data_IF_584353263563
#
_entry.id   IF_584353263563
#
_cell.length_a   1.000
_cell.length_b   1.000
_cell.length_c   1.000
_cell.angle_alpha   90.00
_cell.angle_beta   90.00
_cell.angle_gamma   90.00
#
_symmetry.space_group_name_H-M   'P 1'
#
loop_
_entity.id
_entity.type
_entity.pdbx_description
1 polymer ?
#
# COMPACT_ATOMS: atom_id res chain seq x y z
N UNK A 1 2.52 13.35 -28.69
CA UNK A 1 2.17 11.98 -29.85
C UNK A 1 1.53 12.45 -30.59
N UNK A 2 0.27 13.51 -30.60
CA UNK A 2 -0.92 13.63 -31.64
C UNK A 2 -0.32 14.22 -33.13
N UNK A 3 0.84 14.96 -32.41
CA UNK A 3 1.45 15.77 -34.08
C UNK A 3 2.51 14.55 -34.98
N UNK A 4 2.95 14.15 -34.23
CA UNK A 4 3.82 12.19 -35.32
C UNK A 4 2.54 11.41 -35.56
N UNK A 5 1.02 11.12 -34.95
CA UNK A 5 0.26 10.20 -35.65
C UNK A 5 -0.04 11.43 -36.73
N UNK A 6 -0.34 12.64 -36.77
CA UNK A 6 -0.69 13.15 -37.97
C UNK A 6 0.03 13.43 -38.76
N UNK A 7 1.25 13.77 -38.98
CA UNK A 7 2.23 13.35 -39.97
C UNK A 7 2.55 12.32 -40.28
N UNK A 8 2.25 10.88 -39.70
CA UNK A 8 2.35 9.49 -40.23
C UNK A 8 1.33 8.94 -41.11
N UNK A 9 -0.23 9.95 -41.00
CA UNK A 9 -1.08 9.57 -41.49
C UNK A 9 -1.35 10.13 -42.85
N UNK A 10 -0.36 12.03 -43.11
CA UNK A 10 -0.32 12.16 -43.84
C UNK A 10 0.50 11.65 -44.79
N UNK A 11 1.99 11.22 -44.33
CA UNK A 11 2.90 10.61 -45.13
C UNK A 11 2.12 9.36 -45.71
N UNK A 12 1.60 8.60 -45.28
CA UNK A 12 0.65 7.21 -45.94
C UNK A 12 -0.01 7.93 -46.99
N UNK A 13 -1.14 9.01 -47.04
CA UNK A 13 -1.76 9.18 -47.91
C UNK A 13 -1.31 9.97 -49.17
N UNK A 14 -0.35 10.38 -48.73
CA UNK A 14 0.12 10.90 -49.88
C UNK A 14 1.52 9.43 -50.81
N UNK A 15 1.77 8.64 -49.91
CA UNK A 15 2.32 7.79 -50.68
C UNK A 15 1.04 6.79 -51.24
N UNK A 16 0.02 6.46 -50.64
CA UNK A 16 -0.83 5.86 -51.90
C UNK A 16 -1.52 6.76 -52.70
N UNK A 17 -1.80 7.89 -52.64
CA UNK A 17 -1.89 8.69 -53.80
C UNK A 17 -0.98 8.54 -54.84
N UNK A 18 0.19 8.63 -54.89
CA UNK A 18 1.71 8.97 -55.77
C UNK A 18 1.64 7.57 -56.47
N UNK A 19 1.07 6.00 -55.51
CA UNK A 19 0.90 4.76 -56.65
C UNK A 19 0.08 4.65 -56.99
N UNK A 20 -0.95 5.04 -56.75
CA UNK A 20 -2.51 5.21 -57.63
C UNK A 20 -1.97 5.84 -58.95
N UNK A 21 -1.18 7.13 -59.17
CA UNK A 21 -1.36 7.71 -60.32
C UNK A 21 0.21 7.20 -61.05
N UNK A 22 1.10 6.67 -60.13
CA UNK A 22 1.99 5.39 -60.87
C UNK A 22 1.06 4.43 -61.89
N UNK A 23 0.71 3.65 -61.42
CA UNK A 23 -0.49 2.67 -62.09
C UNK A 23 -1.46 3.34 -63.35
N UNK A 24 -1.96 4.18 -62.96
CA UNK A 24 -3.27 4.50 -63.67
C UNK A 24 -2.21 4.80 -64.97
N UNK A 25 -0.78 5.64 -64.78
CA UNK A 25 -0.20 5.77 -66.09
C UNK A 25 0.20 4.54 -66.74
N UNK A 26 0.81 3.82 -66.17
CA UNK A 26 1.29 2.10 -66.20
C UNK A 26 0.13 1.30 -67.28
N UNK A 27 -1.29 1.62 -66.16
CA UNK A 27 -2.45 1.15 -67.08
C UNK A 27 -2.68 2.26 -68.85
N UNK A 28 -2.65 3.14 -68.53
CA UNK A 28 -2.55 4.00 -69.71
C UNK A 28 -1.62 3.67 -71.26
N UNK A 29 -0.65 3.67 -70.25
CA UNK A 29 0.61 3.12 -71.36
C UNK A 29 0.29 1.76 -72.18
N UNK A 30 -0.24 0.58 -70.99
CA UNK A 30 -0.43 -0.53 -71.30
C UNK A 30 -2.10 -0.61 -73.10
N UNK A 31 -2.76 0.27 -72.37
CA UNK A 31 -3.96 0.40 -73.46
C UNK A 31 -3.12 1.31 -74.77
N UNK A 32 -2.20 2.19 -74.27
CA UNK A 32 -2.02 2.59 -75.84
C UNK A 32 -1.26 1.75 -76.67
N UNK A 33 -0.30 0.85 -76.36
CA UNK A 33 0.35 0.05 -76.80
C UNK A 33 -0.22 -0.75 -77.15
N UNK A 34 -1.14 -1.61 -76.20
CA UNK A 34 -2.22 -2.57 -77.55
C UNK A 34 -2.93 -1.69 -78.43
N UNK A 35 -3.45 -0.35 -78.34
CA UNK A 35 -3.91 0.07 -79.34
C UNK A 35 -3.41 0.36 -80.77
N UNK A 36 -1.56 0.45 -80.22
CA UNK A 36 -1.17 0.49 -81.74
C UNK A 36 -0.91 -0.35 -82.38
N UNK A 37 -0.40 -1.88 -81.49
CA UNK A 37 -0.48 -3.07 -82.03
C UNK A 37 -1.77 -3.26 -82.71
N UNK A 38 -3.40 -3.37 -82.46
CA UNK A 38 -4.14 -3.62 -83.01
C UNK A 38 -4.45 -2.56 -83.90
N UNK A 39 -3.62 -1.24 -84.39
CA UNK A 39 -4.06 -0.75 -85.69
C UNK A 39 -2.91 -0.34 -86.61
N UNK A 40 -1.63 -1.43 -86.10
CA UNK A 40 -0.37 -1.42 -86.90
C UNK A 40 -0.42 -2.57 -87.91
N UNK A 41 -1.46 -3.68 -88.07
CA UNK A 41 -1.09 -4.71 -89.18
C UNK A 41 -1.87 -4.29 -90.75
N UNK A 42 -2.53 -3.11 -90.58
CA UNK A 42 -3.40 -2.88 -91.66
C UNK A 42 -3.39 -1.46 -92.48
N UNK A 43 -2.16 -0.88 -92.10
CA UNK A 43 -2.16 0.62 -93.04
C UNK A 43 -1.12 0.24 -94.50
N UNK A 44 -1.53 0.36 -94.78
CA UNK A 44 -1.10 -0.18 -96.43
C UNK A 44 0.15 1.39 -96.50
N UNK A 45 1.54 1.02 -96.72
CA UNK A 45 2.54 1.73 -97.07
C UNK A 45 2.32 2.86 -97.89
N UNK A 46 2.41 3.73 -97.36
CA UNK A 46 1.32 5.20 -98.46
C UNK A 46 2.66 5.17 -99.83
N UNK A 47 3.84 4.54 -99.70
CA UNK A 47 4.28 4.39 -101.34
C UNK A 47 4.31 3.34 -102.06
N UNK A 48 3.03 2.51 -101.85
CA UNK A 48 2.67 1.47 -102.94
C UNK A 48 2.34 2.69 -104.01
N UNK A 49 3.01 3.25 -104.74
CA UNK A 49 2.50 3.54 -106.21
C UNK A 49 2.79 2.54 -107.42
N UNK A 50 1.50 2.72 -108.05
CA UNK A 50 1.54 2.02 -109.18
C UNK A 50 1.28 0.30 -108.87
N UNK A 51 -0.24 0.02 -109.07
CA UNK A 51 -0.69 -1.27 -110.30
C UNK A 51 -2.00 -1.28 -110.23
N UNK A 52 -1.95 -0.36 -111.46
CA UNK A 52 -3.15 0.22 -112.25
C UNK A 52 -3.70 -1.57 -113.30
N UNK A 53 -4.23 -2.27 -112.43
CA UNK A 53 -4.46 -3.44 -113.25
C UNK A 53 -5.87 -3.09 -114.10
N UNK A 54 -5.94 -2.70 -114.86
CA UNK A 54 -7.65 -2.69 -115.44
C UNK A 54 -7.93 -4.22 -116.30
N UNK A 55 -9.20 -4.70 -115.96
CA UNK A 55 -10.46 -5.23 -116.81
C UNK A 55 -9.82 -6.81 -116.83
N UNK A 56 -10.43 -7.31 -116.19
CA UNK A 56 -10.81 -8.83 -116.45
C UNK A 56 -10.98 -9.85 -115.48
N UNK A 57 -13.03 -10.18 -114.93
CA UNK A 57 -13.15 -11.28 -114.62
C UNK A 57 -13.52 -11.05 -112.98
N UNK A 58 -14.94 -10.85 -112.24
CA UNK A 58 -15.51 -10.59 -111.78
C UNK A 58 -16.03 -12.01 -110.06
N UNK A 59 -15.00 -12.33 -109.52
CA UNK A 59 -15.04 -13.54 -108.26
C UNK A 59 -14.31 -13.08 -107.26
N UNK A 60 -12.94 -12.55 -107.51
CA UNK A 60 -12.01 -12.13 -106.45
C UNK A 60 -12.45 -10.93 -105.26
N UNK A 61 -13.18 -9.74 -106.23
CA UNK A 61 -13.52 -8.92 -105.17
C UNK A 61 -14.62 -9.33 -103.87
N UNK A 62 -15.08 -10.15 -104.39
CA UNK A 62 -16.35 -10.01 -103.32
C UNK A 62 -15.68 -11.26 -102.31
N UNK A 63 -14.75 -12.23 -102.80
CA UNK A 63 -14.16 -12.88 -101.52
C UNK A 63 -13.41 -12.10 -100.62
N UNK A 64 -12.78 -11.18 -100.92
CA UNK A 64 -11.66 -9.70 -99.97
C UNK A 64 -13.21 -9.40 -98.94
N UNK A 65 -14.36 -8.74 -99.88
CA UNK A 65 -14.98 -8.09 -98.70
C UNK A 65 -15.70 -8.93 -97.78
N UNK A 66 -15.84 -10.41 -98.48
CA UNK A 66 -16.86 -11.23 -97.47
C UNK A 66 -15.97 -11.95 -96.33
N UNK A 67 -14.29 -11.86 -96.62
CA UNK A 67 -13.09 -11.68 -95.50
C UNK A 67 -13.43 -10.95 -94.35
N UNK A 68 -13.36 -9.46 -95.32
CA UNK A 68 -13.32 -8.33 -93.92
C UNK A 68 -14.71 -8.14 -93.56
N UNK A 69 -15.87 -8.51 -94.09
CA UNK A 69 -17.02 -8.60 -92.95
C UNK A 69 -16.30 -9.65 -91.60
N UNK A 70 -16.47 -10.75 -92.26
CA UNK A 70 -16.00 -11.81 -90.67
C UNK A 70 -15.32 -11.02 -90.01
N UNK A 71 -14.09 -10.76 -90.73
CA UNK A 71 -12.90 -10.16 -89.22
C UNK A 71 -13.86 -8.89 -88.84
N UNK A 72 -14.78 -8.29 -89.15
CA UNK A 72 -14.99 -6.93 -88.80
C UNK A 72 -16.64 -7.75 -87.46
N UNK A 73 -16.93 -8.43 -88.12
CA UNK A 73 -17.72 -9.22 -86.82
C UNK A 73 -17.68 -9.98 -86.03
N UNK A 74 -16.21 -10.63 -86.12
CA UNK A 74 -15.24 -11.42 -84.92
C UNK A 74 -14.94 -9.95 -83.86
N UNK A 75 -14.05 -8.93 -84.49
CA UNK A 75 -13.45 -8.08 -83.54
C UNK A 75 -14.50 -7.40 -82.87
N UNK A 76 -15.72 -6.83 -83.57
CA UNK A 76 -17.32 -6.72 -82.95
C UNK A 76 -17.22 -7.37 -81.29
N UNK A 77 -17.74 -8.73 -81.31
CA UNK A 77 -17.84 -9.59 -80.79
C UNK A 77 -16.55 -9.99 -79.52
N UNK A 78 -15.39 -9.94 -79.99
CA UNK A 78 -14.20 -9.45 -79.13
C UNK A 78 -14.48 -8.21 -78.38
N UNK A 79 -15.03 -7.29 -79.21
CA UNK A 79 -14.36 -5.88 -78.05
C UNK A 79 -15.92 -5.82 -77.51
N UNK A 80 -16.78 -6.35 -77.49
CA UNK A 80 -18.00 -6.48 -76.90
C UNK A 80 -17.91 -7.33 -75.69
N UNK A 81 -17.15 -8.88 -75.68
CA UNK A 81 -16.56 -9.17 -74.60
C UNK A 81 -15.48 -9.01 -73.76
N UNK A 82 -14.78 -8.12 -74.50
CA UNK A 82 -13.49 -6.82 -73.24
C UNK A 82 -14.68 -5.88 -72.49
N UNK A 83 -15.62 -5.19 -73.11
CA UNK A 83 -16.44 -4.21 -72.44
C UNK A 83 -16.82 -5.15 -71.31
N UNK A 84 -17.71 -6.45 -71.63
CA UNK A 84 -18.62 -7.01 -70.71
C UNK A 84 -17.45 -7.35 -69.62
N UNK A 85 -16.45 -7.57 -69.93
CA UNK A 85 -15.35 -7.88 -68.90
C UNK A 85 -14.39 -6.89 -67.85
N UNK A 86 -14.40 -6.05 -68.43
CA UNK A 86 -13.77 -4.42 -67.95
C UNK A 86 -15.46 -4.16 -66.53
N UNK A 87 -16.53 -4.12 -67.75
CA UNK A 87 -17.44 -3.67 -66.21
C UNK A 87 -17.80 -4.40 -65.53
N UNK A 88 -17.53 -6.20 -65.49
CA UNK A 88 -17.74 -7.09 -64.60
C UNK A 88 -16.42 -6.77 -63.41
N UNK A 89 -15.10 -6.75 -64.13
CA UNK A 89 -13.88 -6.16 -63.11
C UNK A 89 -14.83 -4.92 -62.11
N UNK A 90 -14.44 -3.78 -62.98
CA UNK A 90 -15.08 -2.58 -62.46
C UNK A 90 -16.43 -2.98 -61.50
N UNK A 91 -17.33 -3.84 -61.48
CA UNK A 91 -18.45 -3.62 -60.58
C UNK A 91 -17.79 -4.98 -59.11
N UNK A 92 -16.80 -5.57 -59.95
CA UNK A 92 -15.95 -6.63 -58.52
C UNK A 92 -15.30 -5.72 -57.50
N UNK A 93 -14.05 -4.21 -58.36
CA UNK A 93 -13.30 -3.62 -57.90
C UNK A 93 -14.24 -2.04 -56.78
N UNK A 94 -15.06 -1.81 -57.29
CA UNK A 94 -16.09 -1.02 -56.37
C UNK A 94 -16.64 -1.64 -55.41
N UNK A 95 -17.34 -3.20 -55.67
CA UNK A 95 -17.43 -3.94 -54.49
C UNK A 95 -16.25 -4.40 -53.03
N UNK A 96 -15.56 -4.55 -53.60
CA UNK A 96 -14.33 -4.41 -52.59
C UNK A 96 -13.80 -3.03 -52.58
N UNK A 97 -13.81 -2.08 -52.68
CA UNK A 97 -13.47 -1.16 -52.29
C UNK A 97 -14.38 -0.61 -51.51
N UNK A 98 -15.55 -0.97 -51.80
CA UNK A 98 -17.13 -0.48 -50.48
C UNK A 98 -16.68 -1.55 -49.42
N UNK A 99 -16.03 -2.67 -49.35
CA UNK A 99 -15.96 -3.33 -48.30
C UNK A 99 -14.99 -2.68 -47.40
N UNK A 100 -13.45 -2.73 -48.00
CA UNK A 100 -12.41 -1.79 -47.55
C UNK A 100 -12.48 -0.64 -46.66
N UNK A 101 -13.55 0.43 -47.26
CA UNK A 101 -14.11 1.50 -46.86
C UNK A 101 -14.75 1.38 -45.33
N UNK A 102 -15.83 0.40 -45.17
CA UNK A 102 -16.42 -0.24 -44.26
C UNK A 102 -15.90 -0.97 -43.01
N UNK A 103 -14.77 -1.86 -43.31
CA UNK A 103 -14.08 -2.40 -42.36
C UNK A 103 -13.08 -1.26 -41.79
N UNK A 104 -12.56 -0.40 -42.91
CA UNK A 104 -11.75 0.89 -41.83
C UNK A 104 -12.41 1.39 -41.07
N UNK A 105 -13.84 1.84 -41.26
CA UNK A 105 -14.70 2.90 -40.37
C UNK A 105 -14.91 2.05 -39.20
N UNK A 106 -15.51 0.91 -39.26
CA UNK A 106 -15.71 -0.09 -37.91
C UNK A 106 -14.24 -0.30 -36.98
N UNK A 107 -12.90 -0.54 -37.96
CA UNK A 107 -11.61 -0.27 -37.36
C UNK A 107 -11.48 1.48 -36.91
N UNK A 108 -11.79 2.35 -36.91
CA UNK A 108 -11.49 3.56 -36.59
C UNK A 108 -12.37 3.81 -35.39
N UNK A 109 -14.00 3.29 -35.48
CA UNK A 109 -14.94 3.43 -34.74
C UNK A 109 -14.46 2.58 -32.98
N UNK A 110 -14.08 1.53 -33.57
CA UNK A 110 -13.84 0.80 -32.33
C UNK A 110 -11.89 1.01 -31.70
N UNK A 111 -11.31 1.72 -32.40
CA UNK A 111 -9.90 2.55 -31.44
C UNK A 111 -10.32 3.52 -31.07
N UNK A 112 -11.37 4.47 -31.53
CA UNK A 112 -12.05 5.40 -30.68
C UNK A 112 -12.59 5.31 -29.57
N UNK A 113 -13.45 3.93 -29.68
CA UNK A 113 -13.79 3.33 -27.86
C UNK A 113 -12.85 3.40 -27.07
N UNK A 114 -12.16 2.24 -27.37
CA UNK A 114 -10.58 1.65 -26.58
C UNK A 114 -9.82 2.93 -26.26
N UNK A 115 -9.44 4.24 -27.30
CA UNK A 115 -9.10 5.03 -26.23
C UNK A 115 -9.66 6.12 -25.68
N UNK A 116 -11.27 5.94 -25.52
CA UNK A 116 -12.16 6.77 -24.82
C UNK A 116 -11.80 5.96 -23.55
N UNK A 117 -12.18 4.41 -23.63
CA UNK A 117 -12.15 3.45 -22.13
C UNK A 117 -10.76 4.18 -21.78
N UNK A 118 -9.53 4.06 -22.50
CA UNK A 118 -8.23 4.13 -21.56
C UNK A 118 -8.22 5.50 -21.11
N UNK A 119 -8.70 6.76 -21.49
CA UNK A 119 -8.45 8.01 -21.05
C UNK A 119 -9.43 7.69 -19.91
N UNK A 120 -10.53 7.01 -19.68
CA UNK A 120 -11.77 7.43 -18.59
C UNK A 120 -10.41 6.59 -17.22
N UNK A 121 -9.97 5.16 -17.61
CA UNK A 121 -9.50 4.84 -16.71
C UNK A 121 -8.76 5.25 -15.95
N UNK A 122 -7.43 6.26 -16.74
CA UNK A 122 -6.28 6.76 -16.81
C UNK A 122 -6.86 8.09 -15.91
N UNK A 123 -7.91 8.92 -15.72
CA UNK A 123 -8.63 9.65 -15.31
C UNK A 123 -9.00 9.10 -13.73
N UNK A 124 -9.80 8.16 -13.55
CA UNK A 124 -9.93 7.46 -12.24
C UNK A 124 -8.99 6.97 -11.55
N UNK A 125 -7.86 6.24 -12.29
CA UNK A 125 -6.74 6.25 -11.55
C UNK A 125 -5.71 7.47 -11.05
N UNK A 126 -5.66 8.84 -11.95
CA UNK A 126 -5.56 9.94 -11.65
C UNK A 126 -6.15 10.38 -10.09
N UNK A 127 -7.38 10.43 -10.03
CA UNK A 127 -8.60 11.06 -8.84
C UNK A 127 -8.31 9.95 -7.62
N UNK A 128 -8.36 8.50 -7.85
CA UNK A 128 -7.66 7.58 -6.62
C UNK A 128 -6.33 8.05 -6.17
N UNK A 129 -5.25 7.75 -7.23
CA UNK A 129 -3.69 8.69 -6.87
C UNK A 129 -3.89 10.22 -5.63
N UNK A 130 -4.95 10.84 -6.25
CA UNK A 130 -4.52 11.87 -5.58
C UNK A 130 -5.30 12.19 -4.20
N UNK A 131 -6.95 11.11 -4.16
CA UNK A 131 -7.09 11.37 -2.88
C UNK A 131 -6.04 10.46 -1.66
N UNK A 132 -5.66 9.92 -2.00
CA UNK A 132 -4.69 8.87 -1.74
C UNK A 132 -3.47 9.33 -1.28
N UNK A 133 -2.78 10.61 -1.70
CA UNK A 133 -1.74 11.37 -1.75
C UNK A 133 -2.41 12.56 -0.75
N UNK A 134 -3.89 13.46 -0.64
CA UNK A 134 -4.69 14.17 0.37
C UNK A 134 -4.41 13.45 1.41
N UNK A 135 -4.64 12.22 2.21
CA UNK A 135 -4.79 11.43 2.96
C UNK A 135 -3.81 11.28 3.40
N UNK A 136 -2.38 10.56 2.99
CA UNK A 136 -1.38 10.42 3.25
C UNK A 136 -0.45 11.89 3.88
N UNK A 137 -0.90 12.93 3.34
CA UNK A 137 -0.80 14.40 3.95
C UNK A 137 -1.42 14.81 4.64
N UNK A 138 -2.43 14.27 5.80
CA UNK A 138 -3.06 14.64 6.41
C UNK A 138 -2.77 13.75 7.62
N UNK A 139 -2.22 13.03 7.52
CA UNK A 139 -1.63 11.50 8.27
C UNK A 139 0.14 12.31 8.75
N UNK A 140 0.26 12.98 7.60
CA UNK A 140 1.89 13.45 7.97
C UNK A 140 1.84 14.64 8.84
N UNK A 141 0.29 15.35 8.68
CA UNK A 141 0.36 16.51 9.13
C UNK A 141 -0.45 16.13 10.95
N UNK A 142 -1.00 15.53 11.04
CA UNK A 142 -1.52 14.40 12.45
C UNK A 142 -0.12 14.10 12.89
N UNK A 143 1.12 13.38 12.39
CA UNK A 143 1.81 12.92 13.14
C UNK A 143 3.05 14.09 13.64
N UNK A 144 3.03 15.05 12.75
CA UNK A 144 3.90 15.95 12.93
C UNK A 144 3.24 17.22 14.34
N UNK A 145 1.94 16.95 14.53
CA UNK A 145 1.45 17.71 15.81
C UNK A 145 1.48 16.83 16.72
N UNK A 146 1.38 15.49 16.56
CA UNK A 146 1.59 14.38 17.96
C UNK A 146 3.37 14.53 18.10
N UNK A 147 4.04 14.55 17.07
CA UNK A 147 5.90 14.92 17.66
C UNK A 147 6.35 16.04 18.23
N UNK A 148 5.46 17.45 18.13
CA UNK A 148 5.37 18.52 19.29
C UNK A 148 4.86 18.37 20.66
N UNK A 149 3.80 17.47 20.47
CA UNK A 149 3.25 17.32 22.25
C UNK A 149 4.08 16.30 22.83
N UNK A 150 4.19 15.18 22.05
CA UNK A 150 5.63 14.11 22.81
C UNK A 150 7.08 15.35 23.12
N UNK A 151 7.38 15.98 22.64
CA UNK A 151 8.50 17.09 22.92
C UNK A 151 7.91 17.81 23.84
N UNK A 152 6.76 18.42 23.99
CA UNK A 152 6.46 19.27 25.26
C UNK A 152 6.16 18.43 26.55
N UNK A 153 5.80 17.11 26.46
CA UNK A 153 5.59 16.41 27.66
C UNK A 153 7.25 15.96 27.92
N UNK A 154 7.83 15.73 26.89
CA UNK A 154 9.44 15.50 27.58
C UNK A 154 9.94 16.39 28.22
N UNK A 155 9.44 17.76 27.86
CA UNK A 155 9.98 18.54 28.55
C UNK A 155 9.63 19.16 30.11
N UNK A 156 8.14 18.84 30.15
CA UNK A 156 7.08 19.03 31.58
C UNK A 156 7.82 17.77 32.36
N UNK A 157 8.12 16.54 31.86
CA UNK A 157 8.51 15.24 32.61
C UNK A 157 10.21 15.85 33.27
N UNK A 158 10.85 16.33 32.50
CA UNK A 158 12.37 16.61 32.90
C UNK A 158 11.96 17.50 33.99
N UNK A 159 10.90 18.80 33.66
CA UNK A 159 11.13 19.87 34.79
C UNK A 159 10.50 19.51 36.13
N UNK A 160 9.47 18.17 36.26
CA UNK A 160 9.11 17.76 37.39
C UNK A 160 10.22 16.45 37.69
N UNK A 161 10.67 16.32 37.66
CA UNK A 161 11.74 14.96 37.72
C UNK A 161 13.11 16.16 38.69
N UNK A 162 13.60 17.51 37.84
CA UNK A 162 14.10 18.53 38.89
C UNK A 162 13.24 18.95 40.17
N UNK A 163 12.33 19.14 39.67
CA UNK A 163 11.23 19.95 40.73
C UNK A 163 11.31 18.72 42.23
N UNK A 164 11.06 17.45 42.04
CA UNK A 164 10.95 15.81 42.91
C UNK A 164 12.15 16.17 43.12
N UNK A 165 13.56 16.30 42.64
CA UNK A 165 14.54 15.98 42.84
C UNK A 165 14.92 17.13 44.14
N UNK A 166 14.33 18.35 44.11
CA UNK A 166 14.71 19.82 44.71
C UNK A 166 14.04 19.48 46.35
N UNK A 167 12.66 18.97 46.11
CA UNK A 167 11.71 18.74 47.30
C UNK A 167 12.27 17.55 47.92
N UNK A 168 12.98 16.45 47.55
CA UNK A 168 13.51 15.31 48.19
C UNK A 168 14.62 15.66 48.97
N UNK A 169 15.62 16.44 48.50
CA UNK A 169 16.65 17.45 49.46
C UNK A 169 16.41 18.27 50.26
N UNK A 170 15.19 19.30 50.10
CA UNK A 170 14.94 20.03 51.12
C UNK A 170 14.26 18.93 52.38
N UNK A 171 13.63 17.88 52.15
CA UNK A 171 12.63 17.04 52.97
C UNK A 171 13.92 16.00 53.48
N UNK A 172 15.09 15.71 52.88
CA UNK A 172 15.97 15.34 53.77
C UNK A 172 16.96 16.25 54.67
N UNK A 173 17.19 17.89 54.66
CA UNK A 173 17.77 18.39 55.28
C UNK A 173 16.73 18.95 56.68
N UNK A 174 15.32 18.48 56.24
CA UNK A 174 14.51 18.95 57.49
C UNK A 174 14.66 17.82 58.23
N UNK A 175 14.54 16.46 57.72
CA UNK A 175 14.77 15.03 58.05
C UNK A 175 16.06 14.99 59.28
N UNK A 176 16.85 15.51 59.04
CA UNK A 176 18.58 15.30 59.53
C UNK A 176 18.05 16.87 60.66
N UNK A 177 17.80 17.60 60.83
CA UNK A 177 17.49 18.76 61.41
C UNK A 177 16.47 18.13 62.62
N UNK A 178 15.27 17.44 62.35
CA UNK A 178 14.31 16.84 63.03
C UNK A 178 14.81 15.86 64.14
N UNK A 179 15.81 15.12 63.38
CA UNK A 179 16.89 13.99 64.01
C UNK A 179 17.76 14.56 65.21
N UNK A 180 18.49 15.66 64.73
CA UNK A 180 19.26 16.55 66.01
C UNK A 180 18.22 16.88 67.06
N UNK A 181 17.02 17.28 66.85
CA UNK A 181 16.12 18.00 67.93
C UNK A 181 15.44 16.76 68.60
N UNK A 182 15.41 15.73 68.15
CA UNK A 182 14.99 14.48 69.01
C UNK A 182 16.02 14.06 70.02
N UNK A 183 17.09 13.92 69.50
CA UNK A 183 18.61 13.34 70.16
C UNK A 183 18.91 14.63 71.43
N UNK A 184 18.80 15.76 70.91
CA UNK A 184 18.85 16.59 71.46
C UNK A 184 17.42 16.57 73.00
N UNK A 185 16.24 16.06 72.50
CA UNK A 185 15.62 16.61 73.92
C UNK A 185 15.63 15.24 74.59
N UNK A 186 15.96 13.77 73.98
CA UNK A 186 16.24 12.76 74.76
C UNK A 186 17.74 13.01 75.55
N UNK A 187 18.74 13.85 75.53
CA UNK A 187 19.35 13.86 76.26
C UNK A 187 18.67 15.07 77.48
N UNK A 188 18.01 15.85 77.42
CA UNK A 188 17.52 17.00 78.33
C UNK A 188 16.02 15.66 79.23
N UNK A 189 15.77 14.64 78.94
CA UNK A 189 14.86 13.72 79.38
C UNK A 189 16.04 13.07 80.37
N UNK A 190 17.03 12.53 79.64
CA UNK A 190 17.46 11.80 80.85
C UNK A 190 18.29 12.88 82.07
N UNK A 191 18.57 13.59 81.76
CA UNK A 191 18.89 14.85 82.91
C UNK A 191 17.89 15.02 83.33
N UNK A 192 16.76 15.46 83.40
CA UNK A 192 15.53 15.91 83.82
C UNK A 192 15.06 14.33 84.88
N UNK A 193 15.44 12.92 84.48
CA UNK A 193 14.97 11.82 85.06
C UNK A 193 16.31 11.38 85.94
N UNK A 194 17.79 11.64 86.20
CA UNK A 194 18.59 11.79 87.33
C UNK A 194 18.35 12.81 87.99
N UNK A 195 17.74 14.04 87.54
CA UNK A 195 17.50 15.08 88.92
C UNK A 195 16.10 14.69 89.90
N UNK A 196 14.88 14.00 88.98
CA UNK A 196 14.27 13.18 89.88
C UNK A 196 14.48 12.15 90.99
N UNK A 197 15.37 11.16 90.28
CA UNK A 197 16.15 9.86 91.07
C UNK A 197 17.02 10.74 91.92
N UNK A 198 17.72 11.75 92.37
CA UNK A 198 18.88 12.61 93.16
C UNK A 198 17.59 12.81 94.36
N UNK A 199 16.55 13.89 93.71
CA UNK A 199 15.40 14.16 94.92
C UNK A 199 14.83 13.09 95.41
N UNK A 200 14.20 11.81 94.81
CA UNK A 200 13.85 11.05 95.77
C UNK A 200 14.51 9.93 96.74
N UNK A 201 15.94 9.80 96.34
CA UNK A 201 17.08 9.25 96.98
C UNK A 201 17.20 10.36 98.47
N UNK A 202 17.24 12.05 97.86
CA UNK A 202 16.84 12.43 99.10
C UNK A 202 15.95 12.59 100.17
N UNK A 203 14.47 12.05 99.64
CA UNK A 203 13.72 12.32 99.86
C UNK A 203 13.19 10.63 100.91
N UNK A 204 13.78 9.85 100.69
CA UNK A 204 13.78 8.49 101.13
C UNK A 204 14.71 8.07 102.96
N UNK A 205 15.18 9.06 103.08
CA UNK A 205 16.08 9.24 104.33
C UNK A 205 14.88 9.68 105.80
N UNK A 206 13.72 9.01 105.20
CA UNK A 206 12.50 8.78 106.31
C UNK A 206 12.01 7.73 106.09
N UNK A 207 11.90 6.68 107.29
CA UNK A 207 11.25 5.24 106.88
C UNK A 207 10.11 5.27 106.89
N UNK A 208 8.90 4.77 106.12
CA UNK A 208 8.00 4.01 105.03
C UNK A 208 7.13 3.15 106.13
N UNK A 209 5.60 3.80 106.31
CA UNK A 209 4.87 2.98 107.35
C UNK A 209 4.48 1.53 106.38
N UNK A 210 4.45 0.56 107.08
CA UNK A 210 3.92 -0.88 106.91
C UNK A 210 2.40 -0.75 106.17
N UNK A 211 2.37 -1.07 104.94
CA UNK A 211 1.15 -1.85 104.71
C UNK A 211 0.54 -1.63 103.29
N UNK A 212 0.46 -2.03 102.33
CA UNK A 212 -0.72 -2.08 101.69
C UNK A 212 -0.27 -3.31 101.03
N UNK A 213 -1.23 -4.20 100.23
CA UNK A 213 -1.12 -5.25 99.52
C UNK A 213 -1.80 -4.97 98.39
N UNK A 214 -1.15 -5.65 96.74
CA UNK A 214 -1.83 -6.05 95.98
C UNK A 214 -2.45 -5.22 94.36
N UNK A 215 -1.53 -5.54 93.71
CA UNK A 215 -2.59 -6.01 93.15
C UNK A 215 -1.59 -5.94 90.90
N UNK A 216 -1.90 -7.18 89.99
CA UNK A 216 -1.53 -7.14 89.10
C UNK A 216 -2.17 -7.19 87.98
N UNK A 217 -2.41 -6.12 87.58
CA UNK A 217 -3.01 -5.86 86.57
C UNK A 217 -2.52 -6.39 85.05
N UNK A 218 -3.08 -7.37 84.62
CA UNK A 218 -2.23 -7.73 83.53
C UNK A 218 -3.38 -7.05 82.31
N UNK A 219 -2.34 -6.87 81.34
CA UNK A 219 -2.96 -5.78 80.35
C UNK A 219 -3.33 -6.99 79.32
N UNK A 220 -4.27 -6.80 78.88
CA UNK A 220 -4.67 -7.70 77.55
C UNK A 220 -3.88 -7.74 76.12
N UNK A 221 -3.46 -8.52 75.76
CA UNK A 221 -2.81 -8.77 74.36
C UNK A 221 -3.92 -8.58 73.10
N UNK A 222 -4.06 -7.43 72.63
CA UNK A 222 -4.83 -6.81 71.73
C UNK A 222 -3.91 -7.80 70.57
N UNK A 223 -4.97 -8.67 69.74
CA UNK A 223 -4.51 -9.54 68.38
C UNK A 223 -4.26 -8.32 67.40
N UNK A 224 -3.38 -7.95 67.04
CA UNK A 224 -3.24 -7.56 65.28
C UNK A 224 -3.34 -8.15 64.61
N UNK A 225 -4.10 -8.60 64.22
CA UNK A 225 -4.46 -9.30 62.64
C UNK A 225 -4.32 -7.99 61.85
N UNK A 226 -3.00 -9.02 60.98
CA UNK A 226 -1.67 -8.34 59.61
C UNK A 226 -3.12 -8.79 58.45
N UNK A 227 -3.50 -7.75 58.66
CA UNK A 227 -3.90 -8.06 56.70
C UNK A 227 -3.03 -7.52 56.27
N UNK A 228 -2.41 -8.91 55.14
CA UNK A 228 -1.17 -8.81 54.58
C UNK A 228 -2.10 -8.33 52.87
N UNK A 229 -1.94 -6.84 52.95
CA UNK A 229 -2.12 -6.13 51.59
C UNK A 229 -0.96 -6.92 50.78
N UNK A 230 -1.44 -7.51 49.75
CA UNK A 230 -0.44 -7.92 49.07
C UNK A 230 -0.41 -7.02 47.90
N UNK A 231 0.74 -6.31 47.44
CA UNK A 231 0.53 -5.75 46.21
C UNK A 231 1.52 -6.04 45.49
N UNK A 232 0.74 -6.74 44.13
CA UNK A 232 2.08 -7.47 42.95
C UNK A 232 2.17 -6.45 42.39
N UNK A 233 3.70 -6.21 42.20
CA UNK A 233 4.23 -5.23 41.17
C UNK A 233 4.93 -5.87 40.19
N UNK A 234 4.16 -6.23 38.95
CA UNK A 234 4.53 -7.04 37.81
C UNK A 234 5.20 -6.18 37.12
N UNK A 235 6.28 -6.33 37.32
CA UNK A 235 7.68 -5.19 36.70
C UNK A 235 7.88 -6.42 34.97
N UNK A 236 6.65 -5.94 34.20
CA UNK A 236 6.75 -5.78 33.29
C UNK A 236 7.85 -5.46 32.04
N UNK A 237 8.96 -6.52 31.45
CA UNK A 237 10.33 -6.23 30.51
C UNK A 237 9.13 -5.53 29.41
N UNK A 238 10.28 -4.18 28.90
CA UNK A 238 9.93 -4.05 27.40
C UNK A 238 9.71 -4.73 26.13
N UNK A 239 9.70 -6.27 26.57
CA UNK A 239 9.17 -6.91 25.69
C UNK A 239 8.53 -7.80 25.59
N UNK A 240 7.63 -7.96 26.53
CA UNK A 240 6.49 -9.09 26.87
C UNK A 240 5.51 -8.13 26.38
N UNK A 241 4.49 -9.12 25.42
CA UNK A 241 3.43 -8.99 24.56
C UNK A 241 2.16 -8.67 25.62
N UNK A 242 1.31 -7.95 25.41
CA UNK A 242 0.23 -7.26 25.97
C UNK A 242 -0.46 -8.77 27.05
N UNK A 243 -0.36 -8.69 28.48
CA UNK A 243 -1.05 -9.39 29.11
C UNK A 243 -2.69 -8.31 29.29
N UNK A 244 -3.91 -9.50 28.91
CA UNK A 244 -5.08 -9.04 29.04
C UNK A 244 -5.95 -8.68 30.29
N UNK A 245 -5.24 -10.27 30.96
CA UNK A 245 -5.63 -10.50 32.30
C UNK A 245 -5.21 -11.23 33.07
N UNK A 246 -5.50 -11.09 34.59
CA UNK A 246 -4.79 -11.64 35.44
C UNK A 246 -5.91 -11.92 36.54
N UNK A 247 -5.79 -13.15 36.70
CA UNK A 247 -7.06 -13.91 37.46
C UNK A 247 -6.11 -14.54 39.07
N UNK A 248 -6.66 -14.06 40.18
CA UNK A 248 -6.07 -15.36 41.33
C UNK A 248 -7.08 -16.19 41.52
N UNK A 249 -6.83 -17.37 41.14
CA UNK A 249 -7.61 -18.81 41.74
C UNK A 249 -7.09 -18.81 42.99
N UNK A 250 -8.35 -19.61 43.97
CA UNK A 250 -8.19 -20.14 44.70
C UNK A 250 -7.37 -21.12 45.02
N UNK A 251 -6.35 -20.79 46.27
CA UNK A 251 -5.51 -22.26 46.77
C UNK A 251 -3.94 -21.71 45.95
N UNK A 252 -3.61 -20.19 45.65
CA UNK A 252 -2.72 -19.64 45.33
C UNK A 252 -2.05 -19.84 44.24
N UNK A 253 -3.10 -20.32 42.53
CA UNK A 253 -2.65 -20.21 41.73
C UNK A 253 -2.69 -19.10 40.94
N UNK A 254 -2.04 -18.58 39.79
CA UNK A 254 -2.25 -16.99 38.59
C UNK A 254 -2.49 -17.47 37.56
N UNK A 255 -3.66 -17.30 36.88
CA UNK A 255 -3.93 -17.53 35.59
C UNK A 255 -3.92 -16.09 34.40
N UNK A 256 -3.06 -16.30 33.93
CA UNK A 256 -2.30 -15.12 32.95
C UNK A 256 -2.81 -15.53 31.53
N UNK A 257 -3.54 -14.50 31.15
CA UNK A 257 -4.09 -14.19 29.66
C UNK A 257 -3.04 -13.77 28.91
N UNK A 258 -2.52 -14.16 27.67
CA UNK A 258 -1.81 -13.76 26.43
C UNK A 258 -2.27 -13.41 25.49
N UNK A 259 -2.53 -12.58 24.75
CA UNK A 259 -3.07 -12.60 23.32
C UNK A 259 -2.40 -12.33 22.29
N UNK A 260 -0.88 -12.04 22.47
CA UNK A 260 -0.15 -12.01 21.59
C UNK A 260 0.35 -13.29 21.30
N UNK A 261 0.34 -14.04 22.17
CA UNK A 261 0.93 -15.79 22.23
C UNK A 261 -0.50 -16.65 22.30
N UNK A 262 -1.36 -15.59 21.84
CA UNK A 262 -2.84 -16.95 22.15
C UNK A 262 -2.96 -18.11 22.86
N UNK A 263 -2.45 -17.69 23.88
CA UNK A 263 -2.17 -18.87 25.22
C UNK A 263 -2.25 -18.50 26.71
N UNK A 264 -3.16 -19.34 27.68
CA UNK A 264 -3.42 -19.35 28.81
C UNK A 264 -2.28 -19.95 29.48
N UNK A 265 -1.18 -18.94 30.65
CA UNK A 265 -0.62 -19.68 31.58
C UNK A 265 -0.88 -19.75 33.14
N UNK A 266 -0.92 -20.85 33.19
CA UNK A 266 -1.55 -21.68 34.91
C UNK A 266 0.21 -21.09 35.80
N UNK A 267 0.11 -20.67 36.41
CA UNK A 267 1.15 -20.88 37.75
C UNK A 267 0.54 -20.77 39.07
N UNK A 268 1.24 -22.01 39.73
CA UNK A 268 1.18 -22.40 41.22
C UNK A 268 2.44 -21.28 41.78
N UNK A 269 1.56 -20.83 42.45
CA UNK A 269 2.80 -20.08 43.69
C UNK A 269 2.79 -20.85 45.09
N UNK A 270 3.35 -21.89 44.83
CA UNK A 270 3.73 -22.58 46.05
C UNK A 270 4.95 -21.90 46.29
N UNK A 271 4.97 -20.78 47.60
CA UNK A 271 5.55 -20.15 48.45
C UNK A 271 6.19 -21.38 49.49
N UNK A 272 7.24 -21.94 49.24
CA UNK A 272 7.81 -22.85 49.77
C UNK A 272 8.06 -22.44 51.24
N UNK A 273 8.03 -22.00 52.50
CA UNK A 273 8.23 -22.18 53.47
C UNK A 273 9.86 -21.70 53.98
N UNK A 274 9.86 -20.64 53.74
CA UNK A 274 11.99 -20.49 53.55
C UNK A 274 11.68 -20.18 54.90
N UNK A 275 12.30 -20.65 56.16
CA UNK A 275 12.57 -19.89 57.46
C UNK A 275 12.73 -18.52 57.54
N UNK A 276 11.94 -17.52 58.92
CA UNK A 276 11.86 -16.62 58.87
C UNK A 276 13.40 -16.03 59.67
N UNK A 277 14.35 -15.77 59.26
CA UNK A 277 15.54 -15.45 59.54
C UNK A 277 16.20 -14.29 58.85
N UNK A 278 15.49 -13.69 57.54
CA UNK A 278 16.44 -12.61 56.80
C UNK A 278 15.76 -11.81 56.22
N UNK A 279 14.83 -10.85 56.73
CA UNK A 279 14.17 -9.57 56.07
C UNK A 279 15.26 -8.63 55.35
N UNK A 280 15.90 -8.89 54.35
CA UNK A 280 16.17 -8.01 53.21
C UNK A 280 17.18 -8.49 52.23
N UNK A 281 16.24 -9.75 51.56
CA UNK A 281 16.90 -10.11 50.28
C UNK A 281 15.59 -9.79 48.95
N UNK A 282 15.68 -8.54 48.02
CA UNK A 282 14.77 -9.03 47.22
C UNK A 282 15.09 -10.16 46.20
N UNK A 283 13.77 -11.27 46.18
CA UNK A 283 14.25 -12.04 45.06
C UNK A 283 14.17 -11.94 43.65
N UNK A 284 15.70 -11.56 43.06
CA UNK A 284 15.66 -10.48 41.55
C UNK A 284 16.43 -12.01 40.75
N UNK A 285 15.68 -13.47 40.85
CA UNK A 285 15.42 -14.74 39.74
C UNK A 285 14.21 -15.16 39.92
N UNK A 286 13.66 -14.79 38.71
CA UNK A 286 12.57 -15.54 38.16
C UNK A 286 12.77 -16.89 37.01
N UNK A 287 14.13 -17.33 37.63
CA UNK A 287 14.85 -18.63 36.51
C UNK A 287 14.04 -19.81 36.91
N UNK A 288 13.59 -19.75 38.07
CA UNK A 288 13.07 -21.71 38.19
C UNK A 288 11.79 -21.61 38.12
N UNK A 289 10.84 -21.68 37.53
CA UNK A 289 9.28 -21.86 37.52
C UNK A 289 9.74 -23.52 36.78
N UNK A 290 9.23 -24.39 37.30
CA UNK A 290 9.58 -25.50 36.70
C UNK A 290 8.07 -25.78 36.20
N UNK A 291 8.09 -25.90 34.58
CA UNK A 291 7.12 -26.30 33.86
C UNK A 291 5.74 -25.61 33.90
N UNK A 292 5.71 -24.82 33.09
CA UNK A 292 4.18 -24.64 32.53
C UNK A 292 3.35 -25.17 31.81
N UNK A 293 2.09 -25.66 32.44
CA UNK A 293 1.14 -26.51 31.58
C UNK A 293 0.50 -25.49 30.89
N UNK A 294 1.44 -25.87 29.28
CA UNK A 294 0.63 -24.71 28.30
C UNK A 294 -0.46 -26.01 27.83
N UNK A 295 -1.57 -24.84 28.38
CA UNK A 295 -2.66 -25.39 27.30
C UNK A 295 -2.86 -24.82 25.85
N UNK A 296 -2.92 -24.86 25.08
CA UNK A 296 -2.63 -24.22 23.70
C UNK A 296 -4.11 -24.54 23.12
N UNK A 297 -4.78 -23.23 22.68
CA UNK A 297 -6.31 -23.16 22.63
C UNK A 297 -6.19 -23.71 21.42
#
# INVERSE_FOLDING_TARGET
MHEKLCASSKAYVSAVKAALRSHRREIAAEIFERAIDVLSPDFPDPTCKSLIVTHGDKPLENMHVQEAQTKCLTLESELESVRQEAQNERSTLESELEYVRQEAQTKCLTLESELESVRQEVQNERSTLESKLESVRQEAQSNSSMKKNVRRLDTRLESLAIETKDSIKELTEVSKENSANIKGLRKLQILMKNQTTAAATAAAVTPPPTGATASALSRPLMGVRQRADFTVKVTADKRTPSIYDVQLLPGGRLLLADYGNMCVKLFDTQVSSLNTENRHQCISSLDSFTNPLIISL
#
